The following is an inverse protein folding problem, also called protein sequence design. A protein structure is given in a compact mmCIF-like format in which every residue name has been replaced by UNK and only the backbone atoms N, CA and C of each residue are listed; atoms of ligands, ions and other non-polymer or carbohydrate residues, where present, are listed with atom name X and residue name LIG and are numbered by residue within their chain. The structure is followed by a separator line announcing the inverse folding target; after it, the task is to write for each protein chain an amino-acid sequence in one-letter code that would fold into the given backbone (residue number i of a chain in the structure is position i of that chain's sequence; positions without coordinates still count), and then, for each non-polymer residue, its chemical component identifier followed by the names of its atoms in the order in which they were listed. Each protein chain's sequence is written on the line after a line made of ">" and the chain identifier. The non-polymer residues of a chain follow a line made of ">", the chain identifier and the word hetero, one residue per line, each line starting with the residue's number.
data_IF_223523614798
#
_entry.id   IF_223523614798
#
_cell.length_a   1.000
_cell.length_b   1.000
_cell.length_c   1.000
_cell.angle_alpha   90.00
_cell.angle_beta   90.00
_cell.angle_gamma   90.00
#
_symmetry.space_group_name_H-M   'P 1'
#
loop_
_entity.id
_entity.type
_entity.pdbx_description
1 polymer ?
#
# COMPACT_ATOMS: atom_id res chain seq x y z
N UNK A 1 19.43 5.28 -2.00
CA UNK A 1 19.81 4.57 -1.01
C UNK A 1 20.81 3.04 -1.38
N UNK A 2 21.01 3.55 -2.60
CA UNK A 2 21.83 2.31 -3.13
C UNK A 2 21.00 0.71 -3.48
N UNK A 3 19.23 1.12 -3.14
CA UNK A 3 19.10 -0.50 -2.93
C UNK A 3 18.64 -1.02 -4.09
N UNK A 4 19.11 -2.41 -5.01
CA UNK A 4 18.74 -2.67 -5.83
C UNK A 4 17.36 -3.87 -6.36
N UNK A 5 16.71 -3.79 -4.92
CA UNK A 5 15.89 -5.13 -4.82
C UNK A 5 14.59 -4.10 -3.91
N UNK A 6 13.44 -4.67 -4.08
CA UNK A 6 12.16 -4.55 -3.66
C UNK A 6 11.51 -5.70 -3.42
N UNK A 7 11.15 -5.38 -2.01
CA UNK A 7 9.65 -6.43 -1.28
C UNK A 7 8.69 -5.99 -0.84
N UNK A 8 7.80 -6.59 -1.71
CA UNK A 8 6.45 -6.11 -0.76
C UNK A 8 5.61 -7.44 -0.38
N UNK A 9 4.52 -7.02 0.33
CA UNK A 9 3.53 -7.84 0.65
C UNK A 9 2.38 -7.25 -0.06
N UNK A 10 1.25 -8.12 -0.63
CA UNK A 10 0.07 -8.04 -1.04
C UNK A 10 -1.28 -8.31 -0.25
N UNK A 11 -2.49 -8.29 -0.38
CA UNK A 11 -3.56 -8.75 -0.10
C UNK A 11 -4.37 -8.95 -1.95
N UNK A 12 -4.92 -7.95 -2.22
CA UNK A 12 -5.83 -7.96 -3.35
C UNK A 12 -5.14 -7.32 -4.47
N UNK A 13 -4.13 -7.37 -4.24
CA UNK A 13 -2.43 -7.04 -5.38
C UNK A 13 -2.49 -5.82 -5.81
N UNK A 14 -2.85 -4.52 -5.76
CA UNK A 14 -3.11 -3.33 -5.77
C UNK A 14 -1.48 -2.76 -5.51
N UNK A 15 -1.27 -3.14 -4.19
CA UNK A 15 -0.03 -2.83 -3.98
C UNK A 15 1.27 -3.31 -4.63
N UNK A 16 1.03 -4.72 -4.68
CA UNK A 16 1.80 -5.63 -5.42
C UNK A 16 1.99 -4.58 -6.74
N UNK A 17 0.82 -4.59 -7.42
CA UNK A 17 1.52 -4.35 -8.89
C UNK A 17 1.93 -2.96 -8.59
N UNK A 18 1.94 -1.68 -8.18
CA UNK A 18 2.29 -0.85 -7.81
C UNK A 18 3.59 -0.58 -7.79
N UNK A 19 4.03 -1.95 -6.47
CA UNK A 19 5.82 -1.68 -6.25
C UNK A 19 6.05 -2.51 -7.45
N UNK A 20 5.83 -3.55 -8.54
CA UNK A 20 6.42 -3.89 -9.48
C UNK A 20 6.57 -3.59 -10.37
N UNK A 21 5.57 -2.35 -10.69
CA UNK A 21 5.54 -1.31 -11.77
C UNK A 21 6.71 -0.07 -11.33
N UNK A 22 6.48 -0.03 -10.10
CA UNK A 22 7.87 1.33 -9.79
C UNK A 22 9.35 0.33 -10.19
N UNK A 23 9.46 -0.88 -9.77
CA UNK A 23 10.56 -1.58 -10.02
C UNK A 23 11.21 -1.58 -11.08
N UNK A 24 10.39 -1.88 -12.00
CA UNK A 24 10.25 -2.43 -13.47
C UNK A 24 10.59 -1.13 -14.08
N UNK A 25 10.35 0.12 -13.55
CA UNK A 25 10.81 1.37 -14.04
C UNK A 25 12.10 1.74 -13.61
N UNK A 26 12.56 1.68 -12.63
CA UNK A 26 13.79 1.84 -12.07
C UNK A 26 14.97 0.56 -12.14
N UNK A 27 14.73 -0.42 -12.93
CA UNK A 27 15.30 -1.56 -12.76
C UNK A 27 15.77 -2.26 -11.88
N UNK A 28 15.13 -2.86 -10.86
CA UNK A 28 14.89 -3.43 -9.43
C UNK A 28 14.39 -4.84 -9.85
N UNK A 29 15.25 -5.49 -9.00
CA UNK A 29 14.22 -6.68 -8.75
C UNK A 29 13.10 -6.52 -7.83
N UNK A 30 12.50 -7.47 -7.84
CA UNK A 30 10.76 -7.23 -7.00
C UNK A 30 10.50 -8.48 -6.37
N UNK A 31 10.19 -8.64 -5.61
CA UNK A 31 9.91 -10.13 -4.61
C UNK A 31 8.50 -9.49 -4.22
N UNK A 32 7.24 -10.27 -4.62
CA UNK A 32 5.60 -9.87 -3.87
C UNK A 32 5.02 -10.61 -3.22
N UNK A 33 4.80 -10.76 -2.66
CA UNK A 33 4.45 -11.94 -1.45
C UNK A 33 2.66 -11.53 -0.97
N UNK A 34 2.04 -12.78 -1.42
CA UNK A 34 0.80 -12.43 -1.46
C UNK A 34 0.07 -13.95 -1.02
N UNK A 35 -1.01 -13.98 0.00
CA UNK A 35 -1.77 -15.39 0.42
C UNK A 35 -1.91 -16.03 -0.93
N UNK A 36 -1.94 -17.58 -0.41
CA UNK A 36 -2.08 -18.23 -1.28
C UNK A 36 -3.68 -18.56 -2.24
N UNK A 37 -4.86 -18.22 -1.15
CA UNK A 37 -5.66 -18.27 -1.78
C UNK A 37 -6.14 -16.83 -2.42
N UNK A 38 -5.65 -15.48 -1.83
CA UNK A 38 -5.32 -14.12 -2.28
C UNK A 38 -4.96 -14.43 -4.07
N UNK A 39 -3.91 -15.23 -4.46
CA UNK A 39 -3.41 -15.77 -5.40
C UNK A 39 -4.11 -16.12 -6.95
N UNK A 40 -5.10 -16.71 -6.30
CA UNK A 40 -6.12 -17.84 -7.45
C UNK A 40 -7.32 -16.56 -7.36
N UNK A 41 -7.79 -15.75 -6.16
CA UNK A 41 -9.06 -14.90 -6.37
C UNK A 41 -8.82 -13.86 -7.07
N UNK A 42 -7.48 -12.80 -7.51
CA UNK A 42 -6.63 -11.85 -7.89
C UNK A 42 -5.29 -12.53 -8.79
N UNK A 43 -5.96 -13.60 -9.57
CA UNK A 43 -5.16 -13.96 -10.70
C UNK A 43 -4.62 -13.28 -11.89
N UNK A 44 -5.22 -12.14 -11.96
CA UNK A 44 -5.03 -10.91 -13.52
C UNK A 44 -3.95 -9.73 -12.18
N UNK A 45 -4.03 -9.90 -11.16
CA UNK A 45 -3.07 -9.09 -10.84
C UNK A 45 -1.53 -9.72 -10.47
N UNK A 46 -1.88 -11.25 -10.69
CA UNK A 46 -0.70 -12.01 -9.82
C UNK A 46 0.07 -11.66 -11.96
N UNK A 47 -1.03 -11.58 -12.51
CA UNK A 47 -0.50 -11.90 -13.76
C UNK A 47 0.08 -10.58 -14.46
N UNK A 48 -0.05 -9.47 -14.13
CA UNK A 48 0.68 -8.23 -14.05
C UNK A 48 1.87 -8.18 -14.11
N UNK A 49 1.67 -8.69 -12.11
CA UNK A 49 3.21 -8.54 -11.47
C UNK A 49 4.09 -9.10 -12.34
N UNK A 50 3.74 -10.31 -12.39
CA UNK A 50 4.59 -11.33 -13.41
C UNK A 50 4.91 -10.78 -14.66
N UNK A 51 3.94 -9.99 -15.38
CA UNK A 51 4.60 -8.99 -16.74
C UNK A 51 5.69 -8.42 -16.71
N UNK A 52 5.30 -7.68 -15.32
CA UNK A 52 6.70 -6.31 -15.13
C UNK A 52 7.68 -6.76 -14.26
N UNK A 53 7.97 -8.30 -14.42
CA UNK A 53 9.08 -8.93 -13.70
C UNK A 53 9.17 -9.94 -12.39
N UNK A 54 8.05 -9.09 -11.93
CA UNK A 54 8.13 -9.17 -10.32
C UNK A 54 8.10 -10.93 -10.26
N UNK A 55 8.61 -11.53 -8.97
CA UNK A 55 8.73 -12.59 -8.71
C UNK A 55 7.16 -12.81 -7.62
N UNK A 56 6.35 -13.58 -7.59
CA UNK A 56 5.03 -13.69 -7.04
C UNK A 56 5.41 -14.82 -6.29
N UNK A 57 5.40 -14.55 -4.84
CA UNK A 57 5.81 -16.02 -3.93
C UNK A 57 4.30 -16.18 -2.99
N UNK A 58 3.86 -17.56 -3.22
CA UNK A 58 2.45 -17.66 -2.52
C UNK A 58 3.25 -17.95 -0.66
N UNK A 59 2.16 -17.47 -0.22
CA UNK A 59 2.26 -17.81 1.18
C UNK A 59 1.28 -18.83 1.89
N UNK A 60 1.24 -20.10 2.01
CA UNK A 60 0.90 -20.88 2.78
C UNK A 60 0.79 -21.51 3.93
N UNK A 61 1.88 -20.77 4.93
CA UNK A 61 1.93 -20.59 6.16
C UNK A 61 0.74 -19.71 6.79
N UNK A 62 0.77 -20.19 8.19
CA UNK A 62 -0.33 -19.08 9.05
C UNK A 62 -1.94 -19.02 8.38
N UNK A 63 -2.54 -18.06 9.17
CA UNK A 63 -3.86 -17.49 8.56
C UNK A 63 -3.95 -17.21 7.37
N UNK A 64 -3.15 -17.54 6.49
CA UNK A 64 -3.05 -17.37 4.76
C UNK A 64 -3.49 -15.95 4.09
N UNK A 65 -3.04 -15.20 5.23
CA UNK A 65 -3.67 -14.10 5.26
C UNK A 65 -2.36 -13.04 5.82
N UNK A 66 -2.53 -11.90 6.19
CA UNK A 66 -1.54 -10.77 6.44
C UNK A 66 -0.73 -11.35 7.64
N UNK A 67 -1.21 -11.82 8.43
CA UNK A 67 0.14 -12.44 9.40
C UNK A 67 1.43 -13.02 9.22
N UNK A 68 1.30 -13.33 7.87
CA UNK A 68 3.07 -14.22 7.69
C UNK A 68 4.26 -12.42 7.56
N UNK A 69 3.42 -11.66 7.75
CA UNK A 69 4.82 -10.19 8.46
C UNK A 69 5.51 -10.60 8.60
N UNK A 70 5.65 -11.06 10.03
CA UNK A 70 6.93 -11.21 10.55
C UNK A 70 8.31 -12.37 9.86
N UNK A 71 7.65 -13.71 9.26
CA UNK A 71 8.67 -14.31 8.69
C UNK A 71 9.48 -13.52 7.74
N UNK A 72 8.87 -12.92 6.75
CA UNK A 72 9.42 -11.98 6.09
C UNK A 72 10.41 -10.92 6.39
N UNK A 73 10.11 -10.26 7.53
CA UNK A 73 11.01 -9.33 8.12
C UNK A 73 12.31 -9.68 8.63
N UNK A 74 12.09 -11.12 8.97
CA UNK A 74 13.68 -11.63 9.03
C UNK A 74 14.13 -11.82 7.59
N UNK A 75 13.83 -12.28 6.67
CA UNK A 75 14.48 -12.77 5.54
C UNK A 75 14.83 -11.11 4.90
N UNK A 76 14.24 -10.20 5.36
CA UNK A 76 14.73 -8.72 4.73
C UNK A 76 15.63 -8.26 5.85
N UNK A 77 15.29 -8.58 7.24
CA UNK A 77 16.57 -7.80 8.30
C UNK A 77 18.10 -8.62 7.99
N UNK A 78 18.18 -9.83 7.22
CA UNK A 78 19.16 -10.61 6.46
C UNK A 78 20.04 -9.26 4.93
N UNK A 79 19.32 -8.88 4.42
CA UNK A 79 19.49 -7.94 3.39
C UNK A 79 19.03 -6.46 3.89
N UNK A 80 19.21 -6.58 4.24
CA UNK A 80 19.08 -4.52 4.68
C UNK A 80 19.47 -3.80 3.62
N UNK A 81 20.91 -4.42 3.30
CA UNK A 81 21.98 -3.44 2.91
C UNK A 81 21.55 -3.43 1.59
N UNK A 82 20.89 -4.48 0.75
CA UNK A 82 20.75 -4.73 -1.04
C UNK A 82 19.21 -4.50 -1.06
N UNK A 83 18.09 -4.56 -0.09
CA UNK A 83 16.75 -4.72 -0.37
C UNK A 83 16.15 -3.66 0.98
N UNK A 84 14.97 -3.03 -0.26
CA UNK A 84 14.05 -2.38 0.28
C UNK A 84 13.16 -3.11 0.75
N UNK A 85 12.22 -2.89 1.68
CA UNK A 85 11.05 -3.17 1.97
C UNK A 85 9.74 -2.19 1.74
N UNK A 86 8.90 -2.31 0.69
CA UNK A 86 7.73 -1.42 0.42
C UNK A 86 6.88 -1.71 0.72
N UNK A 87 6.58 -0.81 2.22
CA UNK A 87 5.48 -1.20 3.37
C UNK A 87 4.33 -0.39 2.79
N UNK A 88 3.07 -1.12 2.12
CA UNK A 88 2.43 -0.05 1.47
C UNK A 88 0.82 -0.12 2.32
N UNK A 89 0.76 -0.49 4.11
CA UNK A 89 -0.49 -0.05 4.69
C UNK A 89 0.13 1.01 5.65
N UNK A 90 -0.87 1.82 6.63
CA UNK A 90 -0.92 2.81 7.54
C UNK A 90 -0.67 2.16 8.88
N UNK A 91 0.38 0.89 8.96
CA UNK A 91 0.52 0.28 9.70
C UNK A 91 1.95 -0.38 9.81
N UNK A 92 2.42 -0.67 10.95
CA UNK A 92 4.32 -0.57 11.55
C UNK A 92 4.37 0.57 12.38
N UNK A 93 5.66 0.38 12.66
CA UNK A 93 6.56 1.94 13.32
C UNK A 93 6.70 2.84 12.64
N UNK A 94 6.95 4.26 13.42
CA UNK A 94 6.65 5.47 12.81
C UNK A 94 8.36 5.30 11.90
N UNK A 95 8.10 5.92 10.84
CA UNK A 95 7.12 6.88 10.61
C UNK A 95 6.40 6.44 9.48
N UNK A 96 6.11 4.82 9.01
CA UNK A 96 5.48 4.24 8.00
C UNK A 96 4.07 4.79 8.03
N UNK A 97 3.35 4.31 9.05
CA UNK A 97 2.01 5.42 8.85
C UNK A 97 1.94 6.57 8.02
N UNK A 98 2.66 7.46 8.91
CA UNK A 98 2.65 9.13 8.25
C UNK A 98 3.14 9.22 6.85
N UNK A 99 4.16 8.60 6.27
CA UNK A 99 4.58 8.65 4.87
C UNK A 99 3.42 7.87 4.30
N UNK A 100 2.66 6.92 4.69
CA UNK A 100 1.74 6.01 3.71
C UNK A 100 0.37 7.15 3.87
N UNK A 101 0.12 7.69 4.85
CA UNK A 101 -1.29 8.55 5.32
C UNK A 101 -0.70 10.18 3.96
N UNK A 102 0.46 10.34 4.04
CA UNK A 102 0.98 11.92 3.46
C UNK A 102 0.57 11.25 1.61
N UNK A 103 1.28 10.64 1.49
CA UNK A 103 1.39 10.32 -0.12
C UNK A 103 -0.01 9.66 -0.72
N UNK A 104 -1.17 9.32 0.31
CA UNK A 104 -2.12 8.62 -0.13
C UNK A 104 -2.95 9.90 0.14
N UNK A 105 -2.94 11.08 0.89
CA UNK A 105 -3.62 12.23 1.32
C UNK A 105 -4.09 13.09 -0.34
N UNK A 106 -3.40 12.67 -1.65
CA UNK A 106 -3.93 13.37 -2.36
C UNK A 106 -5.46 13.08 -3.18
N UNK A 107 -5.47 12.07 -2.42
CA UNK A 107 -6.76 11.39 -2.85
C UNK A 107 -8.00 12.11 -2.57
N UNK A 108 -8.13 12.34 -0.89
CA UNK A 108 -8.73 13.53 -0.25
C UNK A 108 -8.64 14.84 -0.68
N UNK A 109 -7.69 15.00 -0.66
CA UNK A 109 -7.42 16.58 -1.31
C UNK A 109 -8.03 17.15 -2.54
N UNK A 110 -7.64 16.06 -3.58
CA UNK A 110 -8.26 16.48 -4.62
C UNK A 110 -9.99 16.24 -4.56
N UNK A 111 -10.58 15.07 -3.80
CA UNK A 111 -11.98 15.12 -3.42
C UNK A 111 -12.67 15.98 -2.83
N UNK A 112 -11.98 16.55 -2.46
CA UNK A 112 -12.75 17.37 -1.27
C UNK A 112 -12.44 18.98 -2.38
N UNK A 113 -11.50 19.25 -3.22
CA UNK A 113 -11.32 20.24 -4.26
C UNK A 113 -12.93 19.71 -4.71
N UNK A 114 -13.02 18.96 -5.86
CA UNK A 114 -13.95 18.07 -7.31
C UNK A 114 -14.81 18.35 -6.39
N UNK A 115 -15.52 18.12 -4.75
CA UNK A 115 -16.82 18.17 -4.40
C UNK A 115 -17.61 19.42 -4.35
N UNK A 116 -16.49 20.47 -3.63
CA UNK A 116 -17.05 21.60 -3.42
C UNK A 116 -16.88 22.35 -5.41
N UNK A 117 -16.47 22.07 -6.09
CA UNK A 117 -16.31 22.96 -7.27
C UNK A 117 -18.05 22.62 -7.74
N UNK A 118 -18.31 21.11 -7.38
CA UNK A 118 -19.73 20.43 -8.28
C UNK A 118 -20.82 20.60 -7.28
N UNK A 119 -20.97 20.55 -5.94
CA UNK A 119 -21.53 20.46 -5.25
C UNK A 119 -21.80 21.57 -4.23
N UNK A 120 -20.97 22.50 -4.48
CA UNK A 120 -20.83 23.79 -3.57
C UNK A 120 -20.86 23.30 -1.38
N UNK A 121 -21.07 21.91 -1.63
CA UNK A 121 -20.60 21.69 -0.06
C UNK A 121 -19.72 20.20 0.13
N UNK A 122 -19.58 20.35 1.36
CA UNK A 122 -18.61 18.96 1.33
C UNK A 122 -19.66 17.46 1.36
N UNK A 123 -19.48 16.00 1.42
CA UNK A 123 -20.66 15.35 1.71
C UNK A 123 -20.65 15.16 2.96
N UNK A 124 -21.69 14.24 3.36
CA UNK A 124 -22.35 13.88 4.87
C UNK A 124 -21.42 12.81 5.42
N UNK A 125 -20.95 12.15 4.20
CA UNK A 125 -21.02 10.58 4.59
C UNK A 125 -19.28 9.94 3.14
N UNK A 126 -18.78 9.10 3.99
CA UNK A 126 -17.15 9.19 3.16
C UNK A 126 -17.25 7.84 3.17
N UNK A 127 -17.18 6.74 2.42
CA UNK A 127 -16.93 5.32 2.37
C UNK A 127 -15.91 5.06 1.32
N UNK A 128 -14.81 3.69 2.24
CA UNK A 128 -13.81 3.67 1.98
C UNK A 128 -13.24 1.92 2.16
N UNK A 129 -13.29 1.21 1.04
CA UNK A 129 -12.64 -0.08 1.03
C UNK A 129 -11.14 -0.12 2.46
N UNK A 130 -11.56 -0.74 3.16
CA UNK A 130 -10.52 -0.97 4.65
C UNK A 130 -9.23 -2.03 4.57
N UNK A 131 -8.24 -2.37 3.70
CA UNK A 131 -7.62 -3.60 3.85
C UNK A 131 -6.30 -3.56 4.65
N UNK A 132 -5.07 -2.77 4.00
CA UNK A 132 -3.98 -2.07 5.08
C UNK A 132 -4.50 -0.79 5.90
N UNK A 133 -5.46 -0.38 4.90
CA UNK A 133 -6.01 1.30 5.86
C UNK A 133 -5.33 2.23 4.92
N UNK A 134 -4.66 2.20 3.90
CA UNK A 134 -3.89 3.14 2.64
C UNK A 134 -4.87 3.86 2.30
N UNK A 135 -5.63 3.13 1.68
CA UNK A 135 -6.87 4.25 1.24
C UNK A 135 -7.63 4.95 1.93
N UNK A 136 -7.95 4.10 2.84
CA UNK A 136 -9.15 4.63 3.85
C UNK A 136 -8.63 6.30 4.46
N UNK A 137 -7.22 5.61 4.77
CA UNK A 137 -6.48 6.82 5.45
C UNK A 137 -6.15 8.33 4.52
N UNK A 138 -6.48 7.62 3.25
CA UNK A 138 -6.33 8.65 1.84
C UNK A 138 -6.84 9.47 1.54
N UNK A 139 -8.39 8.47 1.70
CA UNK A 139 -9.85 9.14 1.22
C UNK A 139 -10.35 9.85 2.82
N UNK A 140 -10.02 9.45 3.54
CA UNK A 140 -11.05 10.61 4.98
C UNK A 140 -9.86 11.75 5.37
N UNK A 141 -8.64 11.55 5.09
CA UNK A 141 -7.61 12.25 5.98
C UNK A 141 -8.15 14.37 5.86
N UNK A 142 -8.39 14.75 4.61
CA UNK A 142 -8.50 16.21 4.42
C UNK A 142 -10.17 16.28 4.51
N UNK A 143 -10.98 15.26 4.82
CA UNK A 143 -12.63 15.14 4.77
C UNK A 143 -12.76 14.91 6.40
N UNK A 144 -11.73 14.80 7.36
CA UNK A 144 -12.10 14.44 8.90
C UNK A 144 -12.25 15.79 9.55
N UNK A 145 -13.49 16.09 10.01
CA UNK A 145 -13.74 17.12 10.80
C UNK A 145 -12.63 17.47 12.07
N UNK A 146 -11.56 16.14 12.52
CA UNK A 146 -10.74 16.45 13.17
C UNK A 146 -9.53 17.00 12.85
N UNK A 147 -9.72 17.04 11.47
CA UNK A 147 -8.78 17.91 11.16
C UNK A 147 -8.57 19.90 11.24
N UNK A 148 -9.60 20.05 11.17
CA UNK A 148 -9.97 21.41 11.12
C UNK A 148 -9.90 22.10 12.45
N UNK A 149 -9.48 21.07 13.59
CA UNK A 149 -9.34 21.62 15.23
C UNK A 149 -7.69 21.55 15.03
N UNK A 150 -6.61 20.83 14.63
CA UNK A 150 -5.24 20.85 14.36
C UNK A 150 -4.93 21.89 13.85
N UNK A 151 -5.41 22.20 12.78
CA UNK A 151 -4.76 23.33 11.49
C UNK A 151 -5.36 24.82 12.31
N UNK A 152 -6.19 25.13 13.15
CA UNK A 152 -6.19 26.45 14.25
C UNK A 152 -5.48 26.71 15.53
N UNK A 153 -4.26 25.64 15.48
CA UNK A 153 -3.61 25.75 16.45
C UNK A 153 -2.14 25.92 16.19
#
# INVERSE_FOLDING_TARGET
>A
MGKTRLIAETGAGQHGVATATAAALMDMECEVFMGEEDTKRQALNVYKMRLLGAKVIPVTSGTRTLKTRYRKLREWAGRIQDTHYCLGSVMGPHPFPTIVRDFQAVISRETRRQILEKEGRLPDAVLACVGGGSNAMGSFYHLSPMRRKADRL
#
